data_IF_516444672779
#
_entry.id   IF_516444672779
#
_cell.length_a   1.000
_cell.length_b   1.000
_cell.length_c   1.000
_cell.angle_alpha   90.00
_cell.angle_beta   90.00
_cell.angle_gamma   90.00
#
_symmetry.space_group_name_H-M   'P 1'
#
loop_
_entity.id
_entity.type
_entity.pdbx_description
1 polymer ?
#
# COMPACT_ATOMS: atom_id res chain seq x y z
N UNK A 1 -8.19 11.85 11.90
CA UNK A 1 -7.81 10.34 12.24
C UNK A 1 -5.97 10.12 11.71
N UNK A 2 -5.59 9.53 12.64
CA UNK A 2 -4.15 9.53 12.73
C UNK A 2 -3.46 8.85 12.79
N UNK A 3 -2.42 7.99 11.84
CA UNK A 3 -1.99 6.76 11.80
C UNK A 3 -1.08 5.68 12.67
N UNK A 4 -0.18 7.32 13.67
CA UNK A 4 0.36 6.24 14.81
C UNK A 4 -0.85 6.23 16.08
N UNK A 5 -1.81 7.21 16.03
CA UNK A 5 -2.97 6.12 17.40
C UNK A 5 -3.60 5.37 16.88
N UNK A 6 -4.13 5.52 15.44
CA UNK A 6 -4.55 3.74 14.46
C UNK A 6 -3.99 3.21 14.86
N UNK A 7 -2.71 3.09 14.44
CA UNK A 7 -1.70 1.64 14.97
C UNK A 7 -1.65 1.05 16.41
N UNK A 8 -1.45 1.98 16.77
CA UNK A 8 -1.06 1.87 18.89
C UNK A 8 -2.58 1.41 19.06
N UNK A 9 -3.81 2.05 19.28
CA UNK A 9 -4.89 1.76 19.16
C UNK A 9 -5.88 0.49 18.65
N UNK A 10 -5.04 -0.03 17.56
CA UNK A 10 -5.64 -1.59 17.11
C UNK A 10 -4.42 -2.80 18.01
N UNK A 11 -3.45 -2.09 18.85
CA UNK A 11 -3.18 -3.30 19.58
C UNK A 11 -3.58 -4.13 20.87
N UNK A 12 -4.92 -3.50 21.47
CA UNK A 12 -5.41 -4.10 21.99
C UNK A 12 -6.52 -5.01 21.36
N UNK A 13 -6.49 -4.82 20.19
CA UNK A 13 -7.32 -6.31 19.24
C UNK A 13 -6.42 -7.20 18.45
N UNK A 14 -5.31 -6.67 18.10
CA UNK A 14 -4.48 -7.71 17.29
C UNK A 14 -3.99 -8.52 18.67
N UNK A 15 -3.95 -8.50 19.67
CA UNK A 15 -3.12 -9.41 20.78
C UNK A 15 -4.11 -10.00 20.74
N UNK A 16 -5.30 -9.85 20.71
CA UNK A 16 -6.66 -11.24 21.47
C UNK A 16 -7.04 -11.42 20.03
N UNK A 17 -6.35 -11.50 18.84
CA UNK A 17 -6.81 -12.13 17.83
C UNK A 17 -6.16 -13.63 18.06
N UNK A 18 -6.90 -15.04 17.64
CA UNK A 18 -6.37 -16.15 17.38
C UNK A 18 -5.20 -16.85 16.27
N UNK A 19 -4.42 -17.07 16.16
CA UNK A 19 -3.68 -17.44 16.22
C UNK A 19 -4.12 -18.93 14.71
N UNK A 20 -3.56 -19.04 13.44
CA UNK A 20 -3.25 -18.24 12.51
C UNK A 20 -4.21 -17.17 12.23
N UNK A 21 -3.90 -15.51 11.78
CA UNK A 21 -4.93 -14.86 11.63
C UNK A 21 -4.22 -14.21 10.12
N UNK A 22 -5.40 -13.40 9.51
CA UNK A 22 -5.04 -12.55 8.45
C UNK A 22 -5.79 -10.85 8.56
N UNK A 23 -4.83 -10.13 8.73
CA UNK A 23 -5.39 -8.94 9.61
C UNK A 23 -4.86 -8.15 8.22
N UNK A 24 -5.57 -6.86 7.94
CA UNK A 24 -5.70 -5.91 6.94
C UNK A 24 -5.50 -4.27 7.68
N UNK A 25 -4.34 -3.38 8.16
CA UNK A 25 -4.19 -2.43 8.65
C UNK A 25 -4.82 -1.28 7.26
N UNK A 26 -5.67 -0.60 7.44
CA UNK A 26 -5.72 0.33 6.37
C UNK A 26 -5.52 1.73 7.20
N UNK A 27 -4.11 2.77 6.58
CA UNK A 27 -3.94 3.82 7.11
C UNK A 27 -4.70 4.57 6.56
N UNK A 28 -4.33 6.41 6.74
CA UNK A 28 -5.27 7.18 6.39
C UNK A 28 -4.38 8.61 6.25
N UNK A 29 -3.86 8.71 7.13
CA UNK A 29 -2.85 10.18 7.68
C UNK A 29 -2.58 10.81 6.14
N UNK A 30 -1.95 10.07 5.42
CA UNK A 30 -1.45 10.55 4.19
C UNK A 30 -2.30 10.50 2.70
N UNK A 31 -3.30 11.11 3.02
CA UNK A 31 -4.46 11.37 1.81
C UNK A 31 -4.90 12.71 1.68
N UNK A 32 -5.27 12.88 0.61
CA UNK A 32 -5.21 14.46 0.30
C UNK A 32 -6.79 15.21 0.88
N UNK A 33 -6.40 16.05 1.43
CA UNK A 33 -5.58 17.51 0.65
C UNK A 33 -3.86 17.49 1.72
N UNK A 34 -3.57 16.67 2.28
CA UNK A 34 -2.19 16.24 3.05
C UNK A 34 -2.13 17.50 3.68
N UNK A 35 -2.79 17.67 4.91
CA UNK A 35 -2.80 18.64 5.90
C UNK A 35 -1.91 18.84 6.31
N UNK A 36 -1.29 20.22 6.39
CA UNK A 36 -0.24 20.52 7.52
C UNK A 36 -0.40 19.73 9.16
N UNK A 37 0.83 19.51 9.61
CA UNK A 37 0.52 19.36 11.19
C UNK A 37 0.30 20.83 11.84
N UNK A 38 -0.03 21.18 12.89
CA UNK A 38 0.43 22.30 13.28
C UNK A 38 -0.19 22.29 14.78
N UNK A 39 0.57 20.50 15.29
CA UNK A 39 0.96 20.68 16.79
C UNK A 39 2.51 19.32 16.53
N UNK A 40 2.70 18.86 17.93
CA UNK A 40 3.59 18.36 18.07
C UNK A 40 4.62 17.55 16.77
N UNK A 41 3.83 17.04 15.91
CA UNK A 41 4.03 16.43 14.75
C UNK A 41 4.75 17.52 13.68
N UNK A 42 4.32 18.91 13.97
CA UNK A 42 4.38 19.57 13.23
C UNK A 42 6.43 19.81 12.91
N UNK A 43 7.00 19.72 11.72
CA UNK A 43 8.23 20.71 11.45
C UNK A 43 9.08 19.94 10.13
N UNK A 44 8.54 18.38 9.60
CA UNK A 44 9.03 17.82 8.67
C UNK A 44 8.66 18.99 7.47
N UNK A 45 9.72 19.55 6.92
CA UNK A 45 9.91 19.94 5.18
C UNK A 45 8.34 20.24 4.53
N UNK A 46 7.72 20.88 4.24
CA UNK A 46 6.89 21.16 3.01
C UNK A 46 7.57 21.36 1.53
N UNK A 47 7.39 20.57 0.70
CA UNK A 47 7.69 21.10 -0.61
C UNK A 47 7.59 22.84 -0.64
N UNK A 48 8.16 22.99 -1.97
CA UNK A 48 7.96 24.27 -2.60
C UNK A 48 8.04 24.28 -3.89
N UNK A 49 6.13 23.67 -4.02
CA UNK A 49 5.72 23.89 -5.15
C UNK A 49 4.84 25.16 -5.91
N UNK A 50 4.73 25.33 -6.93
CA UNK A 50 3.04 26.29 -7.14
C UNK A 50 1.93 25.70 -6.71
N UNK A 51 1.65 24.72 -6.47
CA UNK A 51 0.60 23.94 -6.32
C UNK A 51 0.34 23.59 -4.58
N UNK A 52 -0.32 24.75 -3.95
CA UNK A 52 -0.24 24.47 -1.93
C UNK A 52 -0.53 23.49 -2.07
N UNK A 53 -1.20 22.90 -2.48
CA UNK A 53 -2.69 21.74 -2.15
C UNK A 53 -1.51 20.17 -1.98
N UNK A 54 -0.89 20.32 -2.78
CA UNK A 54 -0.15 18.99 -2.54
C UNK A 54 1.64 18.91 -2.13
N UNK A 55 1.48 20.53 -1.57
CA UNK A 55 3.25 20.65 -0.50
C UNK A 55 3.31 19.55 0.75
N UNK A 56 2.11 19.48 1.38
CA UNK A 56 1.96 18.71 2.18
C UNK A 56 2.17 16.73 2.50
N UNK A 57 2.62 16.38 1.31
CA UNK A 57 2.41 15.01 0.81
C UNK A 57 3.48 14.45 1.57
N UNK A 58 4.56 15.12 1.41
CA UNK A 58 6.13 15.14 2.12
C UNK A 58 5.74 14.65 3.88
N UNK A 59 5.39 15.63 4.09
CA UNK A 59 4.95 15.72 5.96
C UNK A 59 4.42 14.30 5.88
N UNK A 60 3.05 14.72 5.23
CA UNK A 60 1.81 13.06 5.65
C UNK A 60 2.55 11.81 5.20
N UNK A 61 3.46 11.77 4.30
CA UNK A 61 3.84 10.86 3.95
C UNK A 61 5.31 9.87 5.01
N UNK A 62 5.81 10.98 5.33
CA UNK A 62 7.08 10.64 6.55
C UNK A 62 6.33 10.35 7.89
N UNK A 63 5.10 10.92 8.42
CA UNK A 63 4.27 10.40 9.20
C UNK A 63 3.90 8.97 9.27
N UNK A 64 3.39 8.24 7.97
CA UNK A 64 3.26 7.11 7.27
C UNK A 64 4.11 6.25 7.88
N UNK A 65 5.64 6.98 7.22
CA UNK A 65 6.70 6.06 7.61
C UNK A 65 7.07 5.85 9.10
N UNK A 66 7.35 6.67 9.68
CA UNK A 66 6.98 6.46 11.29
C UNK A 66 6.33 5.82 11.92
N UNK A 67 4.91 5.99 11.36
CA UNK A 67 4.25 5.14 12.06
C UNK A 67 3.93 3.80 11.97
N UNK A 68 4.67 3.32 10.72
CA UNK A 68 4.89 1.89 10.06
C UNK A 68 5.95 1.25 10.75
N UNK A 69 7.28 2.58 11.06
CA UNK A 69 8.49 1.99 11.80
C UNK A 69 7.81 1.41 13.35
N UNK A 70 7.04 2.49 13.91
CA UNK A 70 6.56 2.61 15.66
C UNK A 70 6.03 0.81 15.11
N UNK A 71 5.39 0.83 14.75
CA UNK A 71 4.02 -0.50 14.48
C UNK A 71 5.15 -1.60 13.92
N UNK A 72 6.05 -2.00 13.30
CA UNK A 72 6.94 -2.74 13.09
C UNK A 72 8.24 -3.10 14.84
N UNK A 73 8.21 -1.78 15.39
CA UNK A 73 8.98 -2.10 16.50
C UNK A 73 7.77 -2.48 17.36
N UNK A 74 7.01 -2.28 17.60
CA UNK A 74 5.75 -3.45 18.60
C UNK A 74 5.34 -4.79 18.04
N UNK A 75 5.15 -4.82 16.37
CA UNK A 75 5.37 -6.34 16.00
C UNK A 75 6.82 -7.09 16.49
N UNK A 76 7.94 -6.67 16.32
CA UNK A 76 8.86 -7.28 17.06
C UNK A 76 9.47 -7.39 18.16
N UNK A 77 8.66 -6.57 19.18
CA UNK A 77 8.94 -6.76 20.54
C UNK A 77 7.20 -7.56 21.17
N UNK A 78 6.56 -7.61 20.43
CA UNK A 78 5.42 -8.83 20.64
C UNK A 78 5.44 -10.51 20.23
N UNK A 79 6.82 -10.07 19.27
CA UNK A 79 6.96 -11.47 18.74
C UNK A 79 6.42 -11.80 17.39
N UNK A 80 5.09 -11.03 16.79
CA UNK A 80 4.39 -11.48 15.70
C UNK A 80 4.98 -10.98 14.41
N UNK A 81 6.70 -10.16 14.65
CA UNK A 81 7.26 -10.33 13.86
C UNK A 81 8.01 -11.75 13.20
N UNK A 82 8.76 -12.24 14.26
CA UNK A 82 9.12 -13.52 13.54
C UNK A 82 8.25 -15.04 13.21
N UNK A 83 7.08 -14.49 13.05
CA UNK A 83 6.03 -15.96 12.64
C UNK A 83 5.08 -15.17 11.85
N UNK A 84 5.04 -13.92 11.50
CA UNK A 84 4.01 -13.04 10.26
C UNK A 84 4.82 -13.14 9.36
N UNK A 85 3.85 -13.05 7.65
CA UNK A 85 4.12 -12.71 6.60
C UNK A 85 3.51 -11.31 6.61
N UNK A 86 4.63 -10.02 6.44
CA UNK A 86 4.21 -8.92 6.31
C UNK A 86 3.92 -8.39 5.35
N UNK A 87 3.14 -7.41 4.35
CA UNK A 87 2.79 -7.36 3.16
C UNK A 87 2.81 -5.72 3.71
N UNK A 88 3.32 -4.81 2.97
CA UNK A 88 3.14 -3.72 2.88
C UNK A 88 2.99 -3.27 1.25
N UNK A 89 1.72 -2.39 1.02
CA UNK A 89 1.46 -1.83 -0.35
C UNK A 89 1.34 -0.44 -0.24
N UNK A 90 1.18 0.13 -1.26
CA UNK A 90 0.87 1.86 -1.88
C UNK A 90 -1.07 1.15 -2.36
N UNK A 91 -1.57 1.59 -2.21
CA UNK A 91 -3.63 1.42 -2.98
C UNK A 91 -3.51 2.23 -3.75
N UNK A 92 -3.31 3.53 -4.18
CA UNK A 92 -2.68 4.16 -5.71
C UNK A 92 -1.86 5.20 -5.48
N UNK A 93 -1.89 5.59 -6.44
CA UNK A 93 -1.41 7.28 -6.97
C UNK A 93 -1.96 8.38 -5.57
N UNK A 94 -0.93 9.38 -4.84
CA UNK A 94 -1.30 10.54 -4.11
C UNK A 94 -1.88 11.51 -4.90
N UNK A 95 -0.84 11.89 -6.14
CA UNK A 95 -1.01 13.20 -6.91
C UNK A 95 -1.64 12.76 -8.12
N UNK A 96 -2.91 13.56 -8.80
CA UNK A 96 -3.19 12.91 -10.33
C UNK A 96 -2.72 13.56 -11.26
N UNK A 97 -2.62 12.93 -12.17
CA UNK A 97 -1.95 13.39 -13.55
C UNK A 97 -1.83 14.99 -13.69
N UNK A 98 -2.67 15.62 -13.71
CA UNK A 98 -2.86 16.81 -14.18
C UNK A 98 -1.87 18.14 -13.07
N UNK A 99 -1.50 17.35 -11.97
CA UNK A 99 -1.08 18.37 -10.81
C UNK A 99 0.46 17.59 -10.55
N UNK A 100 0.85 16.73 -11.43
CA UNK A 100 2.38 16.32 -11.38
C UNK A 100 3.33 16.87 -12.08
N UNK A 101 3.19 17.70 -12.90
CA UNK A 101 3.95 19.04 -13.91
C UNK A 101 4.15 19.68 -12.52
N UNK A 102 3.68 19.80 -11.47
CA UNK A 102 3.43 20.68 -10.68
C UNK A 102 4.96 20.15 -9.65
N UNK A 103 5.21 18.48 -9.87
CA UNK A 103 6.15 18.18 -9.00
C UNK A 103 7.70 17.91 -9.97
N UNK A 104 7.82 18.07 -11.28
CA UNK A 104 8.39 17.80 -12.72
C UNK A 104 9.92 18.10 -11.48
N UNK A 105 10.04 19.35 -11.36
CA UNK A 105 11.46 19.75 -10.93
C UNK A 105 12.03 19.08 -9.36
N UNK A 106 11.06 18.38 -8.44
CA UNK A 106 11.49 17.57 -7.41
C UNK A 106 12.02 16.08 -7.80
N UNK A 107 11.40 15.81 -9.14
CA UNK A 107 12.00 14.61 -9.77
C UNK A 107 13.21 14.90 -10.53
N UNK A 108 13.64 15.99 -10.48
CA UNK A 108 14.95 16.60 -11.70
C UNK A 108 14.40 16.82 -12.83
N UNK A 109 12.95 17.07 -13.24
CA UNK A 109 13.10 17.19 -14.76
C UNK A 109 12.35 18.78 -15.21
N UNK A 110 12.30 19.11 -16.27
CA UNK A 110 11.59 20.24 -16.52
C UNK A 110 9.89 19.88 -16.81
N UNK A 111 9.32 21.15 -16.01
CA UNK A 111 7.98 20.44 -16.28
C UNK A 111 7.53 21.19 -17.36
N UNK A 112 8.06 22.03 -18.32
CA UNK A 112 7.18 22.07 -19.68
C UNK A 112 7.72 20.68 -20.86
N UNK A 113 8.75 19.87 -20.27
CA UNK A 113 9.22 18.35 -20.83
C UNK A 113 8.02 17.26 -20.18
N UNK A 114 7.33 17.90 -19.33
CA UNK A 114 6.31 16.72 -18.49
C UNK A 114 5.27 16.50 -19.58
N UNK A 115 5.36 14.79 -19.51
CA UNK A 115 3.92 14.06 -20.44
C UNK A 115 3.50 13.26 -19.79
N UNK A 116 3.10 11.87 -20.58
CA UNK A 116 1.83 10.99 -20.69
C UNK A 116 2.87 9.99 -20.30
N UNK A 117 4.06 9.61 -20.32
CA UNK A 117 4.68 9.01 -19.99
C UNK A 117 5.30 8.94 -18.73
N UNK A 118 5.44 10.27 -17.80
CA UNK A 118 6.05 10.92 -16.73
C UNK A 118 4.48 10.47 -16.09
N UNK A 119 3.85 10.70 -16.31
CA UNK A 119 2.37 10.48 -16.16
C UNK A 119 1.93 9.02 -15.50
N UNK A 120 1.97 8.01 -16.46
CA UNK A 120 2.29 6.72 -16.32
C UNK A 120 3.38 5.90 -15.09
N UNK A 121 4.57 6.72 -15.39
CA UNK A 121 5.35 5.90 -14.78
C UNK A 121 5.26 6.82 -13.33
N UNK A 122 4.10 7.45 -12.59
CA UNK A 122 3.79 7.83 -11.20
C UNK A 122 2.80 7.31 -10.79
N UNK A 123 2.14 6.26 -11.43
CA UNK A 123 1.30 5.27 -11.14
C UNK A 123 1.94 4.03 -10.30
N UNK A 124 3.42 3.82 -10.62
CA UNK A 124 4.42 2.86 -9.33
C UNK A 124 3.78 3.18 -7.99
N UNK A 125 3.35 2.10 -7.61
CA UNK A 125 3.19 1.99 -5.64
C UNK A 125 4.24 0.60 -5.05
N UNK A 126 4.16 1.32 -3.96
CA UNK A 126 5.39 0.19 -3.02
C UNK A 126 4.95 -1.22 -2.98
N UNK A 127 5.50 -2.40 -3.44
CA UNK A 127 4.51 -3.65 -3.07
C UNK A 127 5.89 -4.23 -1.88
N UNK A 128 5.89 -4.73 -0.95
CA UNK A 128 7.01 -5.06 -0.13
C UNK A 128 6.25 -6.25 0.73
N UNK A 129 7.16 -7.10 0.41
CA UNK A 129 6.56 -8.59 1.31
C UNK A 129 8.09 -9.10 2.06
N UNK A 130 7.77 -9.04 3.71
CA UNK A 130 8.46 -10.18 4.53
C UNK A 130 8.49 -11.25 4.66
N UNK A 131 8.81 -11.92 4.72
CA UNK A 131 8.80 -13.41 5.27
C UNK A 131 9.83 -13.96 6.27
N UNK A 132 8.82 -14.17 7.51
CA UNK A 132 10.08 -14.86 8.15
C UNK A 132 11.00 -16.24 8.38
N UNK A 133 12.13 -15.88 8.16
CA UNK A 133 13.33 -17.19 8.07
C UNK A 133 13.75 -17.04 6.67
N UNK A 134 13.52 -16.04 5.75
CA UNK A 134 13.85 -15.61 4.81
C UNK A 134 15.03 -14.76 4.69
N UNK A 135 15.89 -15.31 4.90
CA UNK A 135 17.09 -14.12 4.68
C UNK A 135 18.16 -13.86 3.31
N UNK A 136 17.51 -13.87 2.17
CA UNK A 136 17.65 -13.54 0.66
C UNK A 136 16.96 -12.32 -0.07
N UNK A 137 16.28 -11.67 0.94
CA UNK A 137 15.92 -10.35 0.46
C UNK A 137 16.18 -9.71 -0.61
N UNK A 138 15.72 -9.67 -1.61
CA UNK A 138 15.44 -8.69 -3.08
C UNK A 138 14.68 -7.84 -3.28
N UNK A 139 15.19 -6.90 -3.90
CA UNK A 139 14.76 -6.03 -5.27
C UNK A 139 14.16 -7.05 -6.63
N UNK A 140 12.94 -7.09 -6.38
CA UNK A 140 12.05 -7.87 -7.91
C UNK A 140 11.93 -6.50 -8.65
N UNK A 141 12.55 -6.77 -10.19
CA UNK A 141 11.89 -5.37 -11.41
C UNK A 141 11.11 -6.09 -11.76
N UNK A 142 10.12 -7.42 -12.06
CA UNK A 142 9.33 -7.68 -12.56
C UNK A 142 7.78 -6.68 -12.61
N UNK A 143 7.78 -6.58 -13.63
CA UNK A 143 6.57 -5.83 -13.87
C UNK A 143 5.08 -6.85 -13.68
N UNK A 144 3.95 -5.39 -12.90
CA UNK A 144 3.28 -6.24 -12.34
C UNK A 144 1.93 -5.32 -11.80
N UNK A 145 0.97 -5.73 -11.86
CA UNK A 145 -0.42 -5.05 -10.74
C UNK A 145 -0.77 -5.68 -9.75
N UNK A 146 -1.68 -4.75 -9.04
CA UNK A 146 -2.18 -5.21 -7.70
C UNK A 146 -2.86 -6.32 -7.74
N UNK A 147 -3.86 -6.58 -8.77
CA UNK A 147 -4.38 -8.38 -8.77
C UNK A 147 -3.07 -9.49 -9.14
N UNK A 148 -1.89 -9.30 -9.12
CA UNK A 148 -0.74 -10.45 -8.81
C UNK A 148 -0.49 -10.62 -7.64
N UNK A 149 -0.87 -10.09 -6.82
CA UNK A 149 -0.51 -10.00 -4.91
C UNK A 149 -1.23 -10.92 -4.14
N UNK A 150 -2.21 -11.40 -5.22
CA UNK A 150 -3.34 -12.52 -4.14
C UNK A 150 -2.86 -13.72 -4.49
N UNK A 151 -2.61 -14.34 -6.04
CA UNK A 151 -2.04 -15.24 -6.27
C UNK A 151 -0.79 -15.63 -5.81
N UNK A 152 0.09 -14.29 -5.47
CA UNK A 152 1.82 -14.49 -5.36
C UNK A 152 1.71 -14.96 -3.50
N UNK A 153 0.63 -14.05 -2.76
CA UNK A 153 0.55 -14.63 -1.24
C UNK A 153 0.35 -16.07 -0.88
N UNK A 154 -0.89 -16.49 -1.71
CA UNK A 154 -1.33 -17.73 -1.78
C UNK A 154 -0.16 -19.14 -1.84
N UNK A 155 0.53 -18.57 -2.94
CA UNK A 155 1.67 -19.54 -3.34
C UNK A 155 2.72 -19.50 -2.00
N UNK A 156 2.74 -18.40 -1.96
CA UNK A 156 4.06 -18.38 -0.35
C UNK A 156 3.25 -18.91 0.42
N UNK A 157 2.05 -19.12 0.73
CA UNK A 157 1.65 -19.93 1.41
C UNK A 157 1.70 -21.37 1.44
N UNK A 158 1.60 -21.64 0.38
CA UNK A 158 1.80 -23.24 -0.13
C UNK A 158 0.24 -23.66 -0.66
N UNK A 159 -0.68 -22.59 -0.95
CA UNK A 159 -2.22 -23.11 -1.42
C UNK A 159 -1.74 -23.04 -3.18
N UNK A 160 -2.55 -24.55 -3.58
CA UNK A 160 -3.36 -24.42 -4.66
C UNK A 160 -4.06 -23.73 -5.29
N UNK A 161 -4.02 -22.68 -6.11
CA UNK A 161 -4.88 -21.59 -6.88
C UNK A 161 -5.86 -21.96 -8.39
N UNK A 162 -5.01 -23.02 -8.48
CA UNK A 162 -5.55 -23.57 -10.41
C UNK A 162 -6.72 -23.85 -10.03
N UNK A 163 -7.67 -23.87 -9.28
CA UNK A 163 -9.42 -23.66 -9.29
C UNK A 163 -9.81 -22.58 -8.93
N UNK A 164 -9.35 -21.32 -8.32
CA UNK A 164 -9.79 -20.12 -8.03
C UNK A 164 -9.49 -19.48 -9.51
N UNK A 165 -10.77 -18.17 -9.67
CA UNK A 165 -10.58 -17.38 -10.82
C UNK A 165 -10.15 -16.18 -10.66
N UNK A 166 -9.06 -15.82 -10.95
CA UNK A 166 -8.18 -14.90 -10.37
C UNK A 166 -7.67 -13.99 -11.63
N UNK A 167 -7.55 -12.80 -12.08
CA UNK A 167 -7.16 -12.09 -13.00
C UNK A 167 -5.49 -11.85 -12.94
N UNK A 168 -4.69 -12.16 -11.78
CA UNK A 168 -3.42 -12.01 -11.42
C UNK A 168 -2.60 -13.28 -11.61
N UNK A 169 -1.23 -13.05 -11.97
CA UNK A 169 -0.70 -14.00 -11.66
C UNK A 169 0.46 -13.91 -10.47
N UNK A 170 1.32 -15.03 -9.97
CA UNK A 170 2.23 -15.40 -9.02
C UNK A 170 3.35 -14.32 -9.63
N UNK A 171 3.43 -12.81 -8.82
CA UNK A 171 4.82 -12.32 -9.63
C UNK A 171 6.05 -13.21 -9.04
N UNK A 172 6.43 -14.13 -8.81
CA UNK A 172 7.70 -15.17 -8.03
C UNK A 172 7.78 -16.40 -8.98
N UNK A 173 6.70 -16.08 -9.94
CA UNK A 173 6.43 -17.16 -11.24
C UNK A 173 7.23 -16.75 -12.60
N UNK A 174 8.08 -17.81 -12.97
CA UNK A 174 8.78 -17.95 -14.10
C UNK A 174 7.74 -17.89 -15.23
N UNK A 175 6.63 -18.20 -14.98
CA UNK A 175 5.74 -17.91 -16.12
C UNK A 175 4.68 -16.60 -16.01
N UNK A 176 5.19 -16.05 -15.25
CA UNK A 176 4.89 -14.22 -14.75
C UNK A 176 4.31 -13.43 -15.77
N UNK A 177 3.66 -13.15 -16.62
CA UNK A 177 3.27 -12.22 -18.00
C UNK A 177 3.32 -10.78 -17.28
N UNK A 178 4.88 -10.42 -17.81
CA UNK A 178 4.99 -8.79 -17.21
C UNK A 178 3.75 -8.07 -17.74
N UNK A 179 2.96 -7.41 -17.35
CA UNK A 179 1.92 -6.57 -17.87
C UNK A 179 1.36 -6.07 -16.83
N UNK A 180 1.42 -4.21 -16.51
CA UNK A 180 0.65 -3.93 -15.43
C UNK A 180 -0.64 -3.26 -16.18
N UNK A 181 -1.92 -3.96 -16.49
CA UNK A 181 -2.83 -3.54 -17.14
C UNK A 181 -3.33 -2.63 -15.81
N UNK A 182 -4.08 -1.04 -16.66
CA UNK A 182 -4.69 -0.12 -15.82
C UNK A 182 -6.30 -0.17 -16.29
N UNK A 183 -7.13 0.38 -15.38
CA UNK A 183 -8.56 0.25 -15.25
C UNK A 183 -9.15 1.04 -16.49
N UNK A 184 -8.36 1.74 -17.18
CA UNK A 184 -9.29 3.04 -18.47
C UNK A 184 -8.75 1.74 -19.64
N UNK A 185 -7.86 0.79 -19.83
CA UNK A 185 -7.06 -0.45 -20.80
C UNK A 185 -5.77 0.07 -21.45
N UNK A 186 -5.28 0.97 -20.70
CA UNK A 186 -3.64 1.64 -20.85
C UNK A 186 -2.92 0.35 -19.97
N UNK A 187 -1.40 0.57 -20.20
CA UNK A 187 -0.58 -0.48 -19.64
C UNK A 187 1.13 -0.44 -19.48
N UNK A 188 1.46 -1.40 -18.89
CA UNK A 188 3.01 -0.89 -18.78
C UNK A 188 3.44 -2.64 -18.63
N UNK A 189 4.59 -2.52 -19.56
CA UNK A 189 5.23 -3.90 -19.84
C UNK A 189 6.84 -3.08 -19.72
N UNK A 190 7.55 -4.42 -19.84
CA UNK A 190 9.12 -3.65 -19.68
C UNK A 190 9.38 -3.09 -20.85
N UNK A 191 9.03 -3.73 -22.38
CA UNK A 191 9.76 -2.98 -23.18
C UNK A 191 8.57 -1.70 -23.97
N UNK A 192 7.60 -1.78 -23.49
CA UNK A 192 6.39 -0.71 -24.08
C UNK A 192 5.63 -0.20 -23.28
N UNK A 193 4.93 1.33 -23.21
CA UNK A 193 4.50 2.20 -22.11
C UNK A 193 2.89 2.29 -23.40
N UNK A 194 1.57 1.87 -23.37
CA UNK A 194 0.48 2.63 -23.40
C UNK A 194 -0.07 3.52 -22.27
N UNK A 195 -0.15 4.51 -22.40
CA UNK A 195 -0.67 5.41 -21.27
C UNK A 195 -1.56 6.73 -22.23
N UNK A 196 -2.87 6.97 -21.58
CA UNK A 196 -3.99 7.99 -22.68
C UNK A 196 -4.23 8.16 -24.15
N UNK A 197 -3.76 6.71 -24.21
CA UNK A 197 -3.80 6.26 -26.27
C UNK A 197 -2.31 6.87 -26.49
N UNK A 198 -1.17 6.88 -26.13
CA UNK A 198 0.11 7.29 -26.92
C UNK A 198 0.77 6.10 -26.20
N UNK A 199 1.94 5.55 -27.45
CA UNK A 199 2.16 4.72 -26.79
C UNK A 199 3.85 5.10 -27.18
N UNK A 200 4.53 4.15 -26.28
CA UNK A 200 6.17 4.79 -25.47
C UNK A 200 6.79 3.53 -25.74
N UNK A 201 8.18 3.67 -26.04
CA UNK A 201 9.29 3.15 -25.56
C UNK A 201 10.11 3.30 -24.50
N UNK A 202 9.78 2.04 -23.61
CA UNK A 202 10.82 2.46 -21.98
C UNK A 202 12.14 2.29 -22.20
N UNK A 203 12.88 2.08 -23.28
CA UNK A 203 14.30 2.28 -23.61
C UNK A 203 14.59 3.47 -23.75
N UNK A 204 14.43 4.36 -24.53
CA UNK A 204 14.25 5.10 -24.71
C UNK A 204 13.35 6.44 -24.25
N UNK A 205 11.93 6.31 -23.39
CA UNK A 205 11.32 7.13 -23.06
C UNK A 205 10.13 8.13 -24.25
N UNK A 206 10.28 7.62 -25.44
CA UNK A 206 9.64 8.25 -26.46
C UNK A 206 8.70 7.73 -26.76
N UNK A 207 7.66 8.39 -27.34
CA UNK A 207 6.72 8.64 -28.21
C UNK A 207 7.08 7.88 -29.07
N UNK A 208 6.03 6.78 -30.09
CA UNK A 208 6.34 5.71 -31.18
C UNK A 208 5.48 6.18 -32.03
N UNK A 209 5.41 7.31 -32.89
CA UNK A 209 3.79 7.62 -33.94
C UNK A 209 3.92 6.96 -34.69
N UNK A 210 5.00 5.88 -35.20
CA UNK A 210 4.71 5.03 -36.69
C UNK A 210 5.41 4.20 -36.26
N UNK A 211 4.84 2.24 -35.17
CA UNK A 211 5.43 1.64 -35.42
C UNK A 211 5.78 0.73 -36.78
N UNK A 212 6.33 0.24 -36.81
CA UNK A 212 6.70 -1.08 -37.63
C UNK A 212 6.17 -2.15 -36.95
N UNK A 213 6.15 -3.06 -38.41
CA UNK A 213 5.20 -4.17 -38.36
C UNK A 213 5.43 -5.17 -36.87
N UNK A 214 6.31 -5.16 -36.67
CA UNK A 214 6.86 -6.35 -35.34
C UNK A 214 6.23 -5.47 -34.05
N UNK A 215 6.49 -4.04 -34.15
CA UNK A 215 6.19 -3.32 -32.76
C UNK A 215 4.74 -3.17 -32.54
N UNK A 216 3.80 -3.39 -33.89
CA UNK A 216 2.61 -3.37 -33.90
C UNK A 216 2.04 -4.53 -33.52
N UNK A 217 2.44 -5.68 -34.39
CA UNK A 217 1.97 -6.82 -33.94
C UNK A 217 2.39 -7.32 -32.17
N UNK A 218 3.12 -7.01 -31.88
CA UNK A 218 3.68 -6.98 -30.33
C UNK A 218 2.86 -6.15 -29.41
N UNK A 219 2.61 -5.05 -29.59
CA UNK A 219 1.52 -4.11 -29.03
C UNK A 219 0.03 -4.41 -28.78
N UNK A 220 0.06 -5.08 -29.85
CA UNK A 220 -1.53 -5.55 -30.08
C UNK A 220 -1.61 -7.07 -29.47
N UNK A 221 -0.74 -7.47 -29.07
CA UNK A 221 -0.76 -8.45 -28.58
C UNK A 221 -0.99 -8.32 -27.01
N UNK A 222 0.01 -7.51 -26.22
CA UNK A 222 -0.31 -6.78 -25.11
C UNK A 222 -2.16 -6.17 -24.79
N UNK A 223 -2.16 -5.42 -26.02
CA UNK A 223 -4.09 -4.62 -25.80
C UNK A 223 -4.61 -5.79 -25.72
N UNK A 224 -4.24 -7.15 -26.45
CA UNK A 224 -5.66 -7.96 -26.27
C UNK A 224 -5.90 -8.93 -24.79
N UNK A 225 -4.05 -8.64 -24.78
CA UNK A 225 -4.62 -9.55 -23.10
C UNK A 225 -4.76 -8.47 -21.99
N UNK A 226 -4.54 -7.24 -21.82
CA UNK A 226 -5.03 -6.47 -20.98
C UNK A 226 -6.67 -6.55 -20.79
N UNK A 227 -7.36 -6.17 -22.63
CA UNK A 227 -8.47 -6.40 -22.76
C UNK A 227 -9.34 -7.46 -22.32
N UNK A 228 -8.89 -8.58 -22.75
CA UNK A 228 -9.25 -9.78 -22.39
C UNK A 228 -9.41 -10.14 -20.74
N UNK A 229 -8.42 -9.29 -19.84
CA UNK A 229 -8.38 -9.31 -18.50
C UNK A 229 -9.49 -8.65 -17.80
N UNK A 230 -9.28 -7.47 -18.53
CA UNK A 230 -10.71 -6.45 -17.66
C UNK A 230 -11.86 -6.84 -18.15
N UNK A 231 -12.17 -7.06 -19.51
CA UNK A 231 -13.27 -7.74 -19.95
C UNK A 231 -13.89 -9.14 -19.18
N UNK A 232 -13.19 -9.68 -18.85
CA UNK A 232 -13.49 -11.19 -18.12
C UNK A 232 -13.88 -10.86 -16.43
N UNK A 233 -13.10 -9.83 -15.81
CA UNK A 233 -13.12 -9.50 -14.53
C UNK A 233 -14.39 -8.84 -14.35
N UNK A 234 -14.61 -7.85 -15.44
CA UNK A 234 -16.02 -7.28 -15.22
C UNK A 234 -17.56 -8.12 -15.72
N UNK A 235 -17.12 -8.94 -16.64
CA UNK A 235 -17.88 -10.28 -16.76
C UNK A 235 -18.18 -11.06 -15.02
N UNK A 236 -17.35 -11.78 -14.23
CA UNK A 236 -17.32 -12.03 -13.32
C UNK A 236 -18.29 -11.22 -11.98
N UNK A 237 -17.83 -9.99 -11.69
CA UNK A 237 -18.29 -8.95 -11.32
C UNK A 237 -19.91 -8.66 -11.80
N UNK A 238 -19.66 -8.00 -12.68
CA UNK A 238 -21.47 -7.87 -13.43
C UNK A 238 -22.51 -8.52 -13.30
N UNK A 239 -21.89 -9.67 -13.65
CA UNK A 239 -22.89 -11.04 -13.40
C UNK A 239 -23.13 -11.81 -12.19
N UNK A 240 -22.12 -11.54 -11.27
CA UNK A 240 -22.17 -12.25 -10.47
C UNK A 240 -21.94 -13.68 -10.25
N UNK A 241 -20.85 -14.08 -11.61
CA UNK A 241 -20.61 -15.68 -11.77
C UNK A 241 -20.02 -16.28 -11.14
N UNK A 242 -19.34 -15.78 -9.80
CA UNK A 242 -18.98 -16.52 -8.96
C UNK A 242 -19.96 -17.86 -8.23
N UNK A 243 -21.05 -17.60 -7.90
CA UNK A 243 -22.29 -18.08 -7.34
C UNK A 243 -22.14 -19.52 -8.43
N UNK A 244 -21.76 -19.85 -9.69
CA UNK A 244 -21.80 -20.95 -10.30
C UNK A 244 -20.84 -21.92 -10.11
N UNK A 245 -19.75 -20.91 -9.75
CA UNK A 245 -18.63 -21.76 -9.92
C UNK A 245 -18.42 -22.49 -8.71
N UNK A 246 -18.46 -23.91 -8.37
CA UNK A 246 -18.28 -25.11 -7.49
C UNK A 246 -17.35 -25.56 -7.88
N UNK A 247 -16.27 -25.59 -8.46
CA UNK A 247 -14.95 -26.53 -8.96
C UNK A 247 -13.97 -25.49 -7.74
N UNK A 248 -14.64 -24.47 -7.27
CA UNK A 248 -13.05 -24.24 -6.57
C UNK A 248 -12.69 -24.97 -5.49
N UNK A 249 -13.50 -25.88 -4.85
CA UNK A 249 -12.92 -26.42 -3.49
C UNK A 249 -13.54 -25.62 -2.32
N UNK A 250 -14.02 -24.55 -2.78
CA UNK A 250 -14.00 -22.79 -1.33
C UNK A 250 -15.84 -23.78 -1.05
N UNK A 251 -16.26 -23.48 0.44
CA UNK A 251 -17.28 -23.49 0.69
C UNK A 251 -18.01 -21.89 0.76
N UNK A 252 -19.13 -21.91 -0.41
CA UNK A 252 -19.68 -20.75 0.06
C UNK A 252 -20.16 -20.01 1.42
N UNK A 253 -19.49 -18.62 1.70
CA UNK A 253 -19.75 -18.09 2.78
C UNK A 253 -21.32 -17.56 2.70
N UNK A 254 -21.70 -17.73 4.13
CA UNK A 254 -23.29 -16.82 4.05
C UNK A 254 -23.06 -15.45 5.11
N UNK A 255 -23.60 -14.42 4.67
CA UNK A 255 -22.72 -13.02 5.35
C UNK A 255 -23.60 -12.63 6.12
N UNK A 256 -24.71 -13.51 6.59
CA UNK A 256 -25.04 -13.04 7.83
C UNK A 256 -24.51 -13.78 9.35
N UNK A 257 -23.55 -14.75 8.75
CA UNK A 257 -22.84 -15.40 10.07
C UNK A 257 -21.67 -14.05 10.88
N UNK A 258 -21.49 -12.96 9.89
CA UNK A 258 -20.79 -12.27 10.10
C UNK A 258 -21.00 -10.82 10.84
N UNK A 259 -20.59 -10.30 12.25
CA UNK A 259 -20.88 -9.37 12.86
C UNK A 259 -20.16 -8.28 12.97
N UNK A 260 -20.27 -7.38 13.02
CA UNK A 260 -18.92 -6.39 13.03
C UNK A 260 -19.22 -5.39 14.53
N UNK A 261 -20.35 -5.75 15.49
CA UNK A 261 -20.33 -4.92 16.65
C UNK A 261 -19.88 -5.92 18.07
N UNK A 262 -19.46 -5.28 18.99
CA UNK A 262 -18.86 -5.45 20.07
C UNK A 262 -17.51 -6.57 19.68
N UNK A 263 -16.89 -6.02 19.14
CA UNK A 263 -15.66 -7.08 18.57
C UNK A 263 -14.51 -7.68 19.62
N UNK A 264 -14.86 -5.84 20.56
CA UNK A 264 -13.29 -6.29 21.52
C UNK A 264 -14.50 -7.39 22.77
N UNK A 265 -15.51 -7.66 23.24
CA UNK A 265 -16.25 -8.42 23.51
C UNK A 265 -16.25 -9.81 23.73
N UNK A 266 -16.28 -10.07 21.84
CA UNK A 266 -16.09 -11.61 21.21
C UNK A 266 -14.94 -12.01 21.34
N UNK A 267 -13.92 -11.27 20.93
CA UNK A 267 -12.21 -11.68 21.27
C UNK A 267 -11.95 -12.35 22.45
N UNK A 268 -12.75 -11.68 23.95
CA UNK A 268 -12.03 -11.62 24.92
C UNK A 268 -13.03 -13.13 25.51
N UNK A 269 -14.04 -13.33 25.02
CA UNK A 269 -15.01 -14.45 24.74
C UNK A 269 -14.43 -15.51 24.40
N UNK A 270 -13.90 -15.41 23.40
CA UNK A 270 -13.52 -16.73 22.73
C UNK A 270 -11.84 -17.16 23.51
N UNK A 271 -11.66 -16.27 23.72
CA UNK A 271 -10.39 -16.51 24.59
C UNK A 271 -10.49 -17.57 26.10
N UNK A 272 -11.51 -16.74 26.72
CA UNK A 272 -12.39 -17.82 27.65
C UNK A 272 -12.64 -19.25 27.70
N UNK A 273 -13.24 -18.87 26.48
CA UNK A 273 -13.41 -20.62 25.78
C UNK A 273 -12.79 -21.18 25.19
N UNK A 274 -11.69 -20.67 24.88
CA UNK A 274 -10.70 -21.60 24.30
C UNK A 274 -10.02 -21.91 25.61
N UNK A 275 -9.33 -20.75 26.88
CA UNK A 275 -8.73 -21.13 28.07
C UNK A 275 -7.40 -21.43 27.37
N UNK A 276 -7.13 -22.94 27.87
CA UNK A 276 -5.13 -23.10 27.54
C UNK A 276 -5.29 -23.52 26.42
N UNK A 277 -6.04 -23.40 25.30
CA UNK A 277 -6.16 -24.01 23.95
C UNK A 277 -6.13 -22.42 23.23
N UNK A 278 -6.33 -21.41 23.50
CA UNK A 278 -6.38 -19.99 23.27
C UNK A 278 -4.85 -19.51 22.68
N UNK A 279 -4.55 -19.24 21.74
CA UNK A 279 -3.46 -18.98 20.77
C UNK A 279 -3.17 -17.16 20.49
N UNK A 280 -3.77 -16.77 21.12
CA UNK A 280 -4.28 -14.90 21.03
C UNK A 280 -2.61 -14.56 21.83
N UNK A 281 -2.00 -13.83 21.33
CA UNK A 281 -1.00 -13.02 22.20
C UNK A 281 -0.96 -12.94 23.64
N UNK A 282 -1.86 -12.13 23.81
CA UNK A 282 -2.74 -11.86 25.45
C UNK A 282 -2.19 -13.37 26.19
N UNK A 283 -3.43 -14.10 25.80
CA UNK A 283 -2.98 -15.47 26.10
C UNK A 283 -1.58 -16.19 26.44
N UNK A 284 -0.76 -16.33 24.97
CA UNK A 284 0.45 -16.75 25.21
C UNK A 284 1.56 -15.86 26.50
N UNK A 285 1.15 -14.56 26.39
CA UNK A 285 1.50 -13.63 27.60
C UNK A 285 1.07 -13.63 28.81
N UNK A 286 0.87 -14.87 28.50
CA UNK A 286 0.05 -15.10 30.73
C UNK A 286 -0.79 -14.19 30.79
N UNK A 287 -1.89 -13.77 30.15
CA UNK A 287 -2.92 -12.79 29.97
C UNK A 287 -2.71 -11.88 30.71
N UNK A 288 -1.46 -11.12 30.04
CA UNK A 288 -1.03 -9.65 29.96
C UNK A 288 -0.84 -9.47 28.95
N UNK A 289 -1.13 -7.47 28.60
CA UNK A 289 -1.51 -7.21 27.86
C UNK A 289 -0.14 -6.47 27.04
N UNK A 290 0.17 -6.85 25.93
CA UNK A 290 1.28 -6.05 25.10
C UNK A 290 1.41 -4.73 24.81
N UNK A 291 -0.04 -4.09 25.01
CA UNK A 291 -0.40 -2.59 24.58
C UNK A 291 0.83 -1.49 25.13
N UNK A 292 1.07 -2.00 26.26
CA UNK A 292 2.45 -1.31 26.75
C UNK A 292 4.21 -1.11 26.27
N UNK A 293 3.94 -2.28 25.50
CA UNK A 293 5.00 -2.42 24.66
C UNK A 293 5.00 -1.44 23.24
N UNK A 294 4.06 -1.20 23.24
CA UNK A 294 4.01 0.24 21.69
C UNK A 294 4.62 1.72 22.21
N UNK A 295 5.54 2.24 21.62
CA UNK A 295 5.85 3.08 21.99
C UNK A 295 5.90 4.24 20.58
N UNK A 296 5.24 5.08 20.72
CA UNK A 296 4.74 6.40 20.09
C UNK A 296 5.43 7.44 20.43
N UNK A 297 5.99 8.58 19.35
CA UNK A 297 6.59 9.72 19.73
C UNK A 297 6.04 10.64 18.70
N UNK A 298 6.29 11.74 19.38
CA UNK A 298 6.10 13.44 18.23
C UNK A 298 7.17 13.08 17.69
N UNK A 299 7.17 14.38 15.74
CA UNK A 299 8.02 14.18 15.26
C UNK A 299 8.69 15.41 15.96
N UNK A 300 8.39 16.44 16.80
CA UNK A 300 9.69 16.77 17.10
C UNK A 300 9.84 15.83 18.42
N UNK A 301 9.46 15.18 19.43
CA UNK A 301 10.29 14.05 20.03
C UNK A 301 11.58 13.41 19.25
N UNK A 302 11.21 13.19 18.75
CA UNK A 302 12.21 12.32 17.76
C UNK A 302 13.31 13.34 16.86
N UNK A 303 12.81 14.39 17.12
CA UNK A 303 13.87 15.60 16.33
C UNK A 303 13.91 17.02 17.48
N UNK A 304 14.36 16.95 18.27
CA UNK A 304 14.64 17.95 19.04
C UNK A 304 15.16 19.39 18.87
N UNK A 305 15.78 19.09 17.80
CA UNK A 305 15.98 20.50 17.29
C UNK A 305 15.07 20.87 16.53
N UNK A 306 14.54 20.45 15.66
CA UNK A 306 12.91 21.37 15.52
C UNK A 306 12.00 22.10 16.06
N UNK A 307 11.92 21.81 17.28
CA UNK A 307 11.52 22.26 18.68
C UNK A 307 12.19 23.40 19.01
N UNK A 308 13.20 23.41 18.81
CA UNK A 308 14.16 24.78 18.86
C UNK A 308 13.91 25.51 18.07
N UNK A 309 14.15 25.43 16.77
CA UNK A 309 14.04 26.26 15.33
C UNK A 309 12.15 27.05 15.29
N UNK A 310 11.31 26.35 15.62
CA UNK A 310 9.93 26.30 16.01
C UNK A 310 9.71 27.15 17.40
N UNK A 311 10.48 27.39 18.24
CA UNK A 311 10.45 28.10 19.36
C UNK A 311 11.07 29.45 19.16
N UNK A 312 11.89 29.38 18.38
CA UNK A 312 12.73 30.63 17.81
C UNK A 312 12.01 31.24 17.12
N UNK A 313 11.56 31.18 15.83
CA UNK A 313 10.43 31.54 15.04
C UNK A 313 9.46 32.27 15.55
N UNK A 314 8.89 31.78 16.56
CA UNK A 314 7.84 32.13 16.79
C UNK A 314 7.88 33.19 17.54
N UNK A 315 9.39 33.28 18.72
CA UNK A 315 9.81 34.75 19.35
C UNK A 315 9.93 35.65 18.57
N UNK A 316 10.62 35.20 17.12
CA UNK A 316 11.03 36.17 16.50
C UNK A 316 9.80 37.51 15.82
N UNK A 317 8.83 36.03 15.17
CA UNK A 317 7.55 36.51 14.63
C UNK A 317 6.58 37.59 16.00
N UNK A 318 6.59 37.57 16.99
CA UNK A 318 5.76 38.30 18.19
C UNK A 318 6.57 39.35 18.44
N UNK A 319 7.58 39.42 18.03
CA UNK A 319 8.44 40.59 18.37
C UNK A 319 7.89 41.79 17.22
N UNK A 320 7.77 41.07 16.12
CA UNK A 320 7.28 42.11 14.94
C UNK A 320 6.00 42.86 14.81
N UNK A 321 5.33 42.50 15.47
CA UNK A 321 3.57 42.88 15.86
C UNK A 321 3.07 44.09 16.82
N UNK A 322 4.33 44.44 17.77
CA UNK A 322 4.53 45.42 18.74
C UNK A 322 5.28 46.28 18.30
N UNK A 323 5.49 47.00 16.99
CA UNK A 323 5.84 48.27 16.20
C UNK A 323 4.57 49.15 15.85
#
# INVERSE_FOLDING_TARGET
>A
MHDKPFFEQSVPYLEHLQQPFYSKFIAVSNHYPYAEFTNDEAGFPLADTPDETINGYFATANYLDTAVEEFFDYLKESGLYENSAIVLYGDHYGISDGRNENLAELLGKDSEDWDEYDNAQMQRVPYMIHIPGQDNGEINHTYGGEVDAMPTLLHLLGVDTKNYIQMGQDLLSDEHQEIAAMRDGSFVSPDYTNYSGTLYDNETEEPIESPSEEEQETVDQLQNTVNEQLETSDKVTQRDLLRFHNESGLEPIDPNDYDYTNIDERLRNIEEELGDDSTSIYSENNNESTADEYESKSYQEYHPEVQEELEEENNNNGSQDRE
#
